data_IF_783022836218
#
_entry.id   IF_783022836218
#
_cell.length_a   1.000
_cell.length_b   1.000
_cell.length_c   1.000
_cell.angle_alpha   90.00
_cell.angle_beta   90.00
_cell.angle_gamma   90.00
#
_symmetry.space_group_name_H-M   'P 1'
#
loop_
_entity.id
_entity.type
_entity.pdbx_description
1 polymer ?
#
# COMPACT_ATOMS: atom_id res chain seq x y z
N UNK A 1 -25.01 -36.73 5.14
CA UNK A 1 -23.91 -37.15 4.63
C UNK A 1 -23.70 -35.61 5.06
N UNK A 2 -22.07 -35.78 5.98
CA UNK A 2 -21.61 -34.64 6.33
C UNK A 2 -20.72 -34.65 5.16
N UNK A 3 -20.50 -33.45 4.59
CA UNK A 3 -19.36 -32.37 4.16
C UNK A 3 -18.87 -31.28 4.76
N UNK A 4 -17.00 -31.23 4.81
CA UNK A 4 -16.22 -30.96 5.71
C UNK A 4 -16.33 -29.79 5.58
N UNK A 5 -15.67 -29.10 6.89
CA UNK A 5 -15.27 -27.84 7.36
C UNK A 5 -14.40 -27.27 6.18
N UNK A 6 -14.94 -26.27 5.16
CA UNK A 6 -13.96 -25.78 4.11
C UNK A 6 -13.37 -24.77 4.46
N UNK A 7 -12.09 -24.69 4.38
CA UNK A 7 -11.17 -23.34 4.64
C UNK A 7 -11.49 -22.02 4.74
N UNK A 8 -11.46 -20.70 5.14
CA UNK A 8 -11.72 -19.76 4.58
C UNK A 8 -11.11 -19.38 3.89
N UNK A 9 -12.07 -18.93 2.81
CA UNK A 9 -11.14 -19.16 1.13
C UNK A 9 -11.20 -17.26 1.10
N UNK A 10 -9.71 -17.62 0.67
CA UNK A 10 -9.24 -16.49 0.37
C UNK A 10 -9.56 -16.20 -0.95
N UNK A 11 -10.55 -15.35 -1.14
CA UNK A 11 -11.23 -15.13 -2.24
C UNK A 11 -11.59 -13.10 -2.17
N UNK A 12 -10.68 -12.78 -4.00
CA UNK A 12 -11.78 -11.42 -4.61
C UNK A 12 -13.30 -11.47 -4.26
N UNK A 13 -14.16 -10.93 -4.63
CA UNK A 13 -15.56 -10.44 -4.77
C UNK A 13 -15.62 -9.59 -5.90
N UNK A 14 -16.36 -10.22 -6.77
CA UNK A 14 -16.73 -9.30 -7.95
C UNK A 14 -18.34 -8.84 -7.84
N UNK A 15 -18.68 -7.70 -8.34
CA UNK A 15 -20.40 -7.51 -8.29
C UNK A 15 -20.97 -8.42 -9.69
N UNK A 16 -20.01 -8.85 -10.40
CA UNK A 16 -20.86 -9.50 -11.72
C UNK A 16 -19.83 -10.32 -12.04
N UNK A 17 -19.69 -11.21 -13.00
CA UNK A 17 -18.92 -11.79 -14.36
C UNK A 17 -18.19 -10.73 -15.20
N UNK A 18 -19.02 -9.88 -15.38
CA UNK A 18 -18.16 -8.88 -16.37
C UNK A 18 -16.77 -8.36 -15.39
N UNK A 19 -17.36 -7.83 -14.21
CA UNK A 19 -16.29 -7.03 -13.77
C UNK A 19 -15.13 -8.13 -13.21
N UNK A 20 -15.56 -9.29 -13.13
CA UNK A 20 -14.26 -10.20 -12.79
C UNK A 20 -13.71 -10.94 -14.30
N UNK A 21 -14.50 -10.68 -15.57
CA UNK A 21 -13.76 -10.96 -16.75
C UNK A 21 -12.81 -9.64 -17.08
N UNK A 22 -13.04 -8.18 -17.02
CA UNK A 22 -12.41 -7.30 -17.25
C UNK A 22 -11.29 -6.98 -15.89
N UNK A 23 -11.35 -7.60 -14.71
CA UNK A 23 -10.55 -7.51 -13.67
C UNK A 23 -9.47 -8.52 -14.33
N UNK A 24 -9.41 -9.73 -14.70
CA UNK A 24 -8.47 -10.51 -15.38
C UNK A 24 -7.84 -10.70 -16.32
N UNK A 25 -8.58 -9.79 -17.48
CA UNK A 25 -8.06 -9.22 -18.89
C UNK A 25 -6.97 -7.91 -18.40
N UNK A 26 -7.17 -7.17 -17.13
CA UNK A 26 -6.62 -6.20 -16.82
C UNK A 26 -5.19 -6.33 -15.93
N UNK A 27 -5.08 -7.92 -15.17
CA UNK A 27 -4.39 -8.21 -14.57
C UNK A 27 -2.94 -9.08 -15.40
N UNK A 28 -2.15 -8.65 -15.53
CA UNK A 28 -0.66 -8.88 -16.15
C UNK A 28 -0.37 -10.03 -15.82
N UNK A 29 -0.17 -11.09 -16.01
CA UNK A 29 0.59 -12.34 -15.88
C UNK A 29 -0.29 -12.64 -14.28
N UNK A 30 -1.56 -12.37 -14.26
CA UNK A 30 -2.47 -12.49 -12.41
C UNK A 30 -1.67 -12.31 -11.51
N UNK A 31 -0.51 -11.03 -11.95
CA UNK A 31 0.16 -10.34 -10.59
C UNK A 31 -0.59 -9.63 -9.60
N UNK A 32 -1.22 -8.75 -10.29
CA UNK A 32 -2.09 -7.61 -8.83
C UNK A 32 -2.75 -8.90 -8.07
N UNK A 33 -4.07 -9.86 -8.78
CA UNK A 33 -4.49 -10.66 -7.70
C UNK A 33 -3.96 -11.62 -6.58
N UNK A 34 -2.73 -12.14 -7.48
CA UNK A 34 -1.72 -12.92 -6.05
C UNK A 34 -1.31 -11.92 -4.99
N UNK A 35 -0.70 -10.82 -5.68
CA UNK A 35 -0.21 -9.69 -4.75
C UNK A 35 -1.49 -9.40 -3.67
N UNK A 36 -2.94 -9.35 -3.93
CA UNK A 36 -3.91 -9.48 -3.07
C UNK A 36 -4.21 -10.07 -1.94
N UNK A 37 -4.60 -11.30 -2.69
CA UNK A 37 -4.17 -12.76 -1.97
C UNK A 37 -3.19 -12.64 -1.10
N UNK A 38 -1.99 -12.60 -0.97
CA UNK A 38 -1.14 -12.63 0.07
C UNK A 38 -1.48 -11.51 0.70
N UNK A 39 -1.52 -10.29 0.64
CA UNK A 39 -1.67 -9.31 1.65
C UNK A 39 -2.67 -9.85 2.58
N UNK A 40 -3.68 -10.46 1.86
CA UNK A 40 -5.41 -10.81 2.26
C UNK A 40 -5.08 -12.22 3.61
N UNK A 41 -3.94 -13.09 3.19
CA UNK A 41 -3.65 -14.02 3.78
C UNK A 41 -2.46 -14.19 4.99
N UNK A 42 -1.26 -12.99 4.47
CA UNK A 42 -1.08 -12.09 5.71
C UNK A 42 -1.46 -11.76 6.86
N UNK A 43 -2.45 -10.61 6.52
CA UNK A 43 -3.05 -9.87 7.19
C UNK A 43 -3.98 -10.98 8.70
N UNK A 44 -4.87 -11.88 7.66
CA UNK A 44 -5.63 -12.85 8.37
C UNK A 44 -4.50 -13.40 9.05
N UNK A 45 -3.59 -14.25 9.05
CA UNK A 45 -2.00 -14.82 10.07
C UNK A 45 -2.05 -13.87 10.62
N UNK A 46 -1.57 -12.74 10.58
CA UNK A 46 -1.06 -12.00 11.61
C UNK A 46 -2.29 -11.28 12.74
N UNK A 47 -3.05 -11.10 12.24
CA UNK A 47 -4.42 -10.59 13.49
C UNK A 47 -4.39 -12.22 14.97
N UNK A 48 -3.08 -13.20 14.14
CA UNK A 48 -3.18 -14.05 15.75
C UNK A 48 -2.03 -14.05 16.72
N UNK A 49 -1.10 -13.20 16.66
CA UNK A 49 -0.06 -12.90 17.26
C UNK A 49 -0.05 -11.70 18.20
N UNK A 50 0.44 -12.16 19.35
CA UNK A 50 1.10 -10.95 20.56
C UNK A 50 1.91 -9.99 20.74
N UNK A 51 1.39 -8.83 20.67
CA UNK A 51 2.20 -7.49 20.84
C UNK A 51 2.62 -6.92 21.42
N UNK A 52 3.38 -7.22 22.68
CA UNK A 52 4.07 -5.91 23.57
C UNK A 52 5.14 -5.56 23.59
N UNK A 53 6.34 -5.96 22.35
CA UNK A 53 7.31 -5.14 22.02
C UNK A 53 7.11 -4.40 20.79
N UNK A 54 6.15 -4.05 20.54
CA UNK A 54 5.94 -3.34 19.47
C UNK A 54 5.63 -1.94 20.15
N UNK A 55 4.77 -1.56 20.52
CA UNK A 55 4.76 -0.52 20.85
C UNK A 55 5.42 0.15 22.07
N UNK A 56 6.92 0.22 22.43
CA UNK A 56 7.90 0.27 23.28
C UNK A 56 8.87 1.31 22.15
N UNK A 57 8.97 0.19 20.65
CA UNK A 57 9.59 0.74 19.89
C UNK A 57 9.12 2.09 19.23
N UNK A 58 7.52 1.81 19.19
CA UNK A 58 7.08 3.00 18.40
C UNK A 58 6.94 4.27 19.32
N UNK A 59 6.77 4.10 20.99
CA UNK A 59 6.93 5.44 21.56
C UNK A 59 7.97 5.72 21.47
N UNK A 60 9.37 5.26 21.55
CA UNK A 60 10.72 5.82 21.21
C UNK A 60 10.74 6.40 19.83
N UNK A 61 10.70 6.19 19.03
CA UNK A 61 10.44 7.08 17.80
C UNK A 61 9.95 7.96 17.27
N UNK A 62 8.64 8.00 18.17
CA UNK A 62 7.94 9.15 18.44
C UNK A 62 8.61 10.22 19.01
N UNK A 63 9.76 9.76 20.41
CA UNK A 63 9.78 10.84 21.61
C UNK A 63 11.00 11.77 20.40
N UNK A 64 12.09 10.64 20.02
CA UNK A 64 13.25 11.20 18.81
C UNK A 64 12.82 11.93 18.02
N UNK A 65 11.76 11.89 17.46
CA UNK A 65 10.91 12.69 16.22
C UNK A 65 10.55 14.25 17.18
N UNK A 66 9.96 14.10 18.20
CA UNK A 66 10.11 15.18 18.76
C UNK A 66 10.52 15.83 19.08
N UNK A 67 11.79 15.93 19.54
CA UNK A 67 13.26 16.20 19.92
C UNK A 67 13.92 16.54 18.73
N UNK A 68 13.58 16.03 17.58
CA UNK A 68 14.65 16.65 16.53
C UNK A 68 14.04 17.92 15.82
N UNK A 69 15.74 18.58 15.97
CA UNK A 69 15.24 20.13 15.30
C UNK A 69 15.17 20.05 13.51
N UNK A 70 15.73 18.89 12.74
CA UNK A 70 14.97 19.16 11.46
C UNK A 70 14.96 17.99 11.26
N UNK A 71 13.55 17.95 11.18
CA UNK A 71 12.32 16.91 10.87
C UNK A 71 12.08 16.11 9.60
N UNK A 72 12.59 16.66 8.64
CA UNK A 72 13.03 16.02 6.96
C UNK A 72 14.23 15.18 7.11
N UNK A 73 15.62 15.54 7.47
CA UNK A 73 16.33 15.20 7.28
C UNK A 73 16.47 13.68 8.30
N UNK A 74 15.38 13.88 9.33
CA UNK A 74 15.23 12.61 10.38
C UNK A 74 14.11 11.66 9.67
N UNK A 75 13.42 12.14 8.96
CA UNK A 75 12.42 11.47 8.35
C UNK A 75 13.03 10.61 7.16
N UNK A 76 13.75 11.04 6.34
CA UNK A 76 14.94 10.44 5.29
C UNK A 76 15.82 9.44 5.99
N UNK A 77 16.36 9.35 6.85
CA UNK A 77 17.26 8.61 7.59
C UNK A 77 16.58 7.64 7.93
N UNK A 78 15.25 8.00 8.50
CA UNK A 78 14.60 6.41 8.86
C UNK A 78 13.78 5.75 7.81
N UNK A 79 13.32 6.41 6.61
CA UNK A 79 13.28 6.00 5.28
C UNK A 79 14.97 4.77 4.77
N UNK A 80 15.48 5.74 4.94
CA UNK A 80 16.85 5.02 4.84
C UNK A 80 17.53 3.87 5.72
N UNK A 81 17.21 3.73 7.23
CA UNK A 81 17.44 2.85 8.15
C UNK A 81 16.59 1.67 7.91
N UNK A 82 15.74 1.61 7.54
CA UNK A 82 14.63 0.91 7.16
C UNK A 82 14.61 -0.08 5.68
N UNK A 83 15.27 0.91 4.97
CA UNK A 83 15.35 0.03 3.43
C UNK A 83 16.73 -1.02 4.13
N UNK A 84 17.91 -0.46 4.68
CA UNK A 84 19.07 -0.99 5.24
C UNK A 84 18.91 -1.80 6.02
N UNK A 85 17.65 -2.05 6.77
CA UNK A 85 17.55 -3.07 7.96
C UNK A 85 16.84 -3.83 7.10
N UNK A 86 15.63 -4.51 6.26
CA UNK A 86 15.53 -5.33 5.55
C UNK A 86 16.46 -5.76 4.63
N UNK A 87 17.34 -5.46 4.27
CA UNK A 87 18.48 -5.73 3.49
C UNK A 87 19.50 -6.79 4.13
N UNK A 88 19.78 -6.21 5.35
CA UNK A 88 20.41 -6.82 6.15
C UNK A 88 19.80 -8.21 6.67
N UNK A 89 18.71 -8.12 6.70
CA UNK A 89 17.77 -9.56 6.97
C UNK A 89 17.85 -10.26 5.59
N UNK A 90 17.48 -9.60 4.67
CA UNK A 90 17.42 -10.21 3.68
C UNK A 90 18.97 -11.16 3.18
N UNK A 91 20.06 -10.70 3.31
CA UNK A 91 21.34 -10.80 3.04
C UNK A 91 21.79 -12.00 4.27
N UNK A 92 21.15 -12.09 5.38
CA UNK A 92 21.30 -13.06 6.42
C UNK A 92 20.58 -14.47 5.78
N UNK A 93 19.38 -14.68 5.03
CA UNK A 93 18.76 -15.91 4.17
C UNK A 93 19.27 -16.40 3.12
N UNK A 94 19.48 -17.75 3.36
CA UNK A 94 19.88 -17.83 1.74
C UNK A 94 19.38 -17.40 0.56
N UNK A 95 19.64 -17.62 -0.66
CA UNK A 95 18.83 -17.21 -1.80
C UNK A 95 17.53 -18.04 -1.89
N UNK A 96 17.62 -19.64 -1.72
CA UNK A 96 16.59 -20.63 -1.88
C UNK A 96 15.15 -19.95 -0.86
N UNK A 97 15.82 -19.74 0.29
CA UNK A 97 14.82 -19.28 1.08
C UNK A 97 14.09 -17.64 1.02
N UNK A 98 14.87 -16.80 0.61
CA UNK A 98 14.58 -15.46 0.13
C UNK A 98 13.24 -15.91 -0.71
N UNK A 99 13.48 -16.45 -2.11
CA UNK A 99 12.08 -16.41 -2.92
C UNK A 99 11.12 -17.37 -2.46
N UNK A 100 10.68 -17.84 -1.15
CA UNK A 100 9.40 -18.43 -0.47
C UNK A 100 9.30 -18.08 0.58
N UNK A 101 7.95 -17.06 0.14
CA UNK A 101 6.70 -16.09 1.05
C UNK A 101 6.93 -17.14 2.52
N UNK A 102 6.52 -18.45 2.71
CA UNK A 102 6.94 -19.11 4.11
C UNK A 102 7.79 -18.87 4.85
N UNK A 103 9.31 -18.89 4.63
CA UNK A 103 10.11 -18.46 4.83
C UNK A 103 10.31 -17.14 5.55
N UNK A 104 9.83 -16.02 4.86
CA UNK A 104 10.21 -14.96 5.08
C UNK A 104 8.97 -14.10 6.05
N UNK A 105 7.62 -15.72 6.68
CA UNK A 105 6.75 -14.91 7.07
C UNK A 105 6.83 -14.70 8.80
N UNK A 106 8.17 -14.92 9.10
CA UNK A 106 8.66 -14.10 10.38
C UNK A 106 9.18 -12.68 10.24
N UNK A 107 9.64 -12.20 9.56
CA UNK A 107 10.03 -10.90 9.38
C UNK A 107 8.96 -10.15 9.30
N UNK A 108 7.70 -10.31 8.48
CA UNK A 108 6.19 -9.39 7.80
C UNK A 108 5.70 -9.00 9.31
N UNK A 109 5.79 -7.50 9.18
CA UNK A 109 5.08 -7.37 10.35
C UNK A 109 3.58 -7.86 10.42
N UNK A 110 2.98 -7.63 11.55
CA UNK A 110 1.99 -7.39 11.79
C UNK A 110 1.63 -5.83 12.10
N UNK A 111 0.26 -5.87 10.99
CA UNK A 111 -0.51 -4.55 10.38
C UNK A 111 -2.21 -4.81 10.84
N UNK A 112 -2.49 -3.75 11.18
CA UNK A 112 -4.02 -3.42 11.33
C UNK A 112 -4.51 -2.99 10.32
N UNK A 113 -6.28 -2.98 10.04
CA UNK A 113 -6.80 -2.70 9.54
C UNK A 113 -6.74 -0.89 8.40
N UNK A 114 -6.44 -0.14 8.90
CA UNK A 114 -5.66 1.10 8.21
C UNK A 114 -4.32 1.06 7.93
N UNK A 115 -3.12 0.12 7.85
CA UNK A 115 -2.46 -0.16 6.97
C UNK A 115 -2.54 -1.22 6.41
N UNK A 116 -3.66 -2.15 6.47
CA UNK A 116 -3.91 -2.93 5.44
C UNK A 116 -4.41 -2.48 4.47
N UNK A 117 -5.69 -1.75 4.28
CA UNK A 117 -5.82 -0.73 3.15
C UNK A 117 -5.11 0.00 2.42
N UNK A 118 -4.16 0.72 3.54
CA UNK A 118 -2.98 1.48 2.46
C UNK A 118 -1.79 0.42 2.15
N UNK A 119 -1.21 -0.93 2.51
CA UNK A 119 -0.96 -1.74 1.57
C UNK A 119 -1.21 -2.31 0.06
N UNK A 120 -2.51 -2.14 0.02
CA UNK A 120 -3.60 -2.84 -0.83
C UNK A 120 -3.76 -1.60 -1.70
N UNK A 121 -3.97 -0.46 -1.48
CA UNK A 121 -3.50 0.80 -2.10
C UNK A 121 -2.25 0.94 -3.18
N UNK A 122 -1.30 0.66 -2.10
CA UNK A 122 0.36 0.89 -2.28
C UNK A 122 0.46 -0.01 -3.71
N UNK A 123 0.31 -1.35 -3.48
CA UNK A 123 0.09 -2.35 -4.60
C UNK A 123 -0.48 -2.01 -5.84
N UNK A 124 -1.24 -1.52 -5.35
CA UNK A 124 -2.54 -1.22 -7.23
C UNK A 124 -1.34 0.15 -7.78
N UNK A 125 -1.30 0.82 -7.27
CA UNK A 125 0.16 1.54 -7.78
C UNK A 125 1.53 1.30 -8.47
N UNK A 126 1.74 0.00 -7.45
CA UNK A 126 2.97 -0.36 -7.90
C UNK A 126 2.83 -1.50 -8.91
N UNK A 127 1.85 -1.74 -9.28
CA UNK A 127 1.20 -2.59 -10.51
C UNK A 127 0.82 -1.88 -11.66
N UNK A 128 0.47 -0.96 -11.71
CA UNK A 128 0.02 0.47 -12.43
C UNK A 128 1.51 0.86 -12.92
N UNK A 129 2.14 1.00 -12.18
CA UNK A 129 3.60 1.57 -12.81
C UNK A 129 4.57 0.37 -13.49
N UNK A 130 4.36 -1.23 -12.88
CA UNK A 130 4.63 -2.30 -13.95
C UNK A 130 4.21 -2.40 -14.75
N UNK A 131 2.87 -2.48 -14.96
CA UNK A 131 1.87 -2.20 -16.15
C UNK A 131 2.40 -1.42 -17.20
N UNK A 132 2.57 -0.56 -17.02
CA UNK A 132 3.09 0.89 -17.72
C UNK A 132 4.62 0.61 -17.87
N UNK A 133 5.17 -0.16 -17.63
CA UNK A 133 6.96 0.08 -17.84
C UNK A 133 6.90 -1.17 -18.89
N UNK A 134 5.78 -2.34 -19.17
CA UNK A 134 6.49 -3.36 -19.22
C UNK A 134 5.34 -4.16 -20.69
N UNK A 135 4.18 -3.64 -20.49
CA UNK A 135 2.92 -2.98 -21.89
C UNK A 135 2.86 -2.11 -22.43
N UNK A 136 3.12 -1.19 -22.23
CA UNK A 136 2.21 0.23 -23.14
C UNK A 136 3.62 0.87 -23.24
N UNK A 137 5.29 0.73 -23.36
CA UNK A 137 6.40 1.12 -23.45
C UNK A 137 6.57 0.75 -25.53
N UNK A 138 5.86 -0.61 -26.08
CA UNK A 138 6.06 -0.90 -26.91
C UNK A 138 4.89 -0.75 -27.73
N UNK A 139 3.55 -0.01 -27.41
CA UNK A 139 2.74 0.57 -28.29
C UNK A 139 2.98 2.02 -28.85
N UNK A 140 3.42 2.31 -29.89
CA UNK A 140 4.24 3.41 -30.36
C UNK A 140 2.75 4.74 -30.26
N UNK A 141 1.58 4.03 -30.37
CA UNK A 141 0.47 4.55 -31.29
C UNK A 141 -0.82 5.16 -30.13
N UNK A 142 -1.11 4.98 -28.84
CA UNK A 142 -1.77 5.72 -28.24
C UNK A 142 -1.50 5.88 -26.33
N UNK A 143 -1.42 7.01 -26.10
CA UNK A 143 -1.14 7.03 -24.27
C UNK A 143 -2.28 6.40 -23.81
N UNK A 144 -2.33 5.78 -23.29
CA UNK A 144 -3.60 5.35 -22.30
C UNK A 144 -3.75 6.11 -21.17
N UNK A 145 -5.01 6.08 -20.74
CA UNK A 145 -5.56 6.75 -19.68
C UNK A 145 -4.63 6.50 -18.52
N UNK A 146 -4.97 5.37 -18.56
CA UNK A 146 -3.94 5.24 -17.27
C UNK A 146 -2.31 5.27 -17.29
N UNK A 147 -1.84 5.14 -18.41
CA UNK A 147 -0.47 6.19 -18.49
C UNK A 147 -0.03 7.69 -18.03
N UNK A 148 -1.28 8.70 -18.65
CA UNK A 148 -1.97 9.61 -18.23
C UNK A 148 -1.82 9.74 -16.83
N UNK A 149 -2.59 9.27 -16.21
CA UNK A 149 -3.03 9.62 -15.13
C UNK A 149 -1.63 9.00 -13.55
N UNK A 150 -1.15 7.97 -14.01
CA UNK A 150 0.05 7.75 -13.71
C UNK A 150 1.05 8.94 -14.11
N UNK A 151 1.12 9.42 -14.93
CA UNK A 151 2.36 10.96 -15.38
C UNK A 151 1.56 11.84 -14.16
N UNK A 152 0.50 12.10 -14.37
CA UNK A 152 -0.05 13.54 -13.63
C UNK A 152 0.18 13.25 -12.23
N UNK A 153 0.27 11.75 -12.08
CA UNK A 153 0.52 11.53 -10.44
C UNK A 153 1.84 11.62 -10.17
N UNK A 154 3.29 11.94 -10.80
CA UNK A 154 4.50 12.41 -10.28
C UNK A 154 4.24 13.77 -10.14
N UNK A 155 3.21 14.95 -10.53
CA UNK A 155 2.85 15.74 -10.07
C UNK A 155 2.65 16.50 -8.96
N UNK A 156 1.48 15.25 -8.42
CA UNK A 156 0.97 15.65 -6.84
C UNK A 156 2.22 15.88 -5.80
N UNK A 157 1.47 17.01 -5.45
CA UNK A 157 2.23 17.83 -3.92
C UNK A 157 2.13 16.17 -2.74
N UNK A 158 3.05 15.94 -2.36
CA UNK A 158 3.56 15.13 -1.11
C UNK A 158 3.26 15.96 -0.28
N UNK A 159 2.54 15.62 0.93
CA UNK A 159 2.44 16.33 2.11
C UNK A 159 2.73 14.97 3.44
N UNK A 160 3.99 14.44 3.21
CA UNK A 160 3.38 13.49 4.30
C UNK A 160 4.54 14.45 5.83
N UNK A 161 5.43 15.10 5.32
CA UNK A 161 5.98 15.94 6.13
C UNK A 161 5.49 16.64 7.24
N UNK A 162 4.45 17.25 6.88
CA UNK A 162 3.33 18.46 7.42
C UNK A 162 2.21 17.08 8.70
N UNK A 163 2.12 16.06 7.64
CA UNK A 163 1.23 14.69 8.34
C UNK A 163 1.95 14.23 9.36
N UNK A 164 3.26 13.69 9.14
CA UNK A 164 4.22 13.12 10.19
C UNK A 164 4.40 14.24 11.63
N UNK A 165 4.76 15.72 11.08
CA UNK A 165 4.78 16.35 12.25
C UNK A 165 3.72 16.82 13.27
N UNK A 166 2.30 16.58 12.67
CA UNK A 166 1.37 16.27 13.09
C UNK A 166 0.84 14.97 14.02
N UNK A 167 1.30 14.12 13.76
CA UNK A 167 0.84 12.68 14.16
C UNK A 167 2.29 12.06 13.87
N UNK A 168 3.29 12.37 14.69
CA UNK A 168 4.67 11.36 15.03
C UNK A 168 4.85 9.85 14.50
N UNK A 169 3.38 8.98 15.05
CA UNK A 169 3.51 7.71 14.89
C UNK A 169 3.42 7.10 13.49
N UNK A 170 2.71 8.01 12.67
CA UNK A 170 2.93 7.49 11.70
C UNK A 170 4.23 6.85 10.79
N UNK A 171 5.15 7.64 11.16
CA UNK A 171 6.72 7.50 10.51
C UNK A 171 6.79 5.95 11.21
N UNK A 172 6.53 5.58 11.97
CA UNK A 172 6.92 4.32 12.58
C UNK A 172 5.92 2.95 11.96
N UNK A 173 4.37 3.67 11.23
CA UNK A 173 3.63 2.76 10.95
C UNK A 173 4.13 2.43 9.42
N UNK A 174 4.46 3.50 8.65
CA UNK A 174 4.85 3.83 7.00
C UNK A 174 6.39 3.08 7.14
N UNK A 175 7.46 2.95 7.84
CA UNK A 175 8.61 2.58 7.52
C UNK A 175 8.57 1.28 8.24
N UNK A 176 7.86 0.60 9.41
CA UNK A 176 8.08 -0.37 10.13
C UNK A 176 7.28 -1.25 9.92
N UNK A 177 6.17 -0.80 9.53
CA UNK A 177 4.76 -1.86 8.93
C UNK A 177 4.38 -1.97 7.96
N UNK A 178 4.04 -0.95 6.75
CA UNK A 178 3.87 -0.67 5.81
C UNK A 178 5.32 -1.01 4.80
N UNK A 179 6.14 -0.58 5.02
CA UNK A 179 7.29 -0.47 3.91
C UNK A 179 7.78 -2.18 4.24
N UNK A 180 7.95 -2.39 5.36
CA UNK A 180 8.44 -4.05 5.76
C UNK A 180 7.78 -4.95 5.21
N UNK A 181 6.38 -4.89 5.40
CA UNK A 181 5.51 -5.46 5.02
C UNK A 181 5.62 -5.92 3.53
N UNK A 182 5.44 -4.49 2.91
CA UNK A 182 5.88 -4.46 1.42
C UNK A 182 6.93 -5.52 0.61
N UNK A 183 8.04 -5.07 1.66
CA UNK A 183 9.39 -5.46 1.36
C UNK A 183 9.48 -7.26 1.17
N UNK A 184 9.19 -7.31 2.31
CA UNK A 184 9.07 -9.19 2.70
C UNK A 184 7.94 -9.57 1.92
N UNK A 185 6.74 -9.27 2.04
CA UNK A 185 5.61 -10.08 1.44
C UNK A 185 5.41 -9.84 -0.08
N UNK A 186 6.08 -9.05 -1.06
CA UNK A 186 5.99 -8.79 -2.31
C UNK A 186 6.69 -9.19 -2.92
N UNK A 187 7.25 -10.95 -3.56
CA UNK A 187 8.30 -11.30 -4.18
C UNK A 187 7.74 -11.01 -5.98
N UNK A 188 9.15 -11.02 -6.11
CA UNK A 188 9.07 -11.30 -7.89
C UNK A 188 8.99 -9.55 -8.33
N UNK A 189 8.17 -9.71 -9.12
CA UNK A 189 8.53 -8.40 -10.55
C UNK A 189 8.11 -6.67 -10.52
N UNK A 190 7.02 -7.13 -8.72
CA UNK A 190 6.90 -5.92 -8.37
C UNK A 190 7.91 -5.17 -7.00
N UNK A 191 8.81 -6.41 -6.69
CA UNK A 191 10.02 -6.09 -5.91
C UNK A 191 10.85 -5.11 -6.00
N UNK A 192 11.10 -4.65 -7.72
CA UNK A 192 12.13 -3.36 -7.88
C UNK A 192 11.60 -2.10 -7.69
N UNK A 193 10.61 -1.93 -7.64
CA UNK A 193 9.15 -1.06 -7.30
C UNK A 193 9.73 -0.35 -5.67
N UNK A 194 9.45 -1.44 -4.63
CA UNK A 194 9.68 -1.40 -2.93
C UNK A 194 10.93 -0.48 -2.55
N UNK A 195 11.16 0.61 -3.09
CA UNK A 195 11.68 1.44 -2.67
C UNK A 195 11.44 2.46 -1.77
N UNK A 196 12.28 2.83 -0.83
CA UNK A 196 11.61 4.30 0.04
C UNK A 196 10.96 5.46 -0.46
N UNK A 197 11.91 5.82 -1.62
CA UNK A 197 11.92 6.71 -2.34
C UNK A 197 10.42 6.95 -3.39
N UNK A 198 9.67 5.22 -3.82
CA UNK A 198 8.72 5.16 -4.39
C UNK A 198 6.84 5.12 -3.22
N UNK A 199 7.80 4.47 -2.26
CA UNK A 199 6.73 4.11 -1.34
C UNK A 199 6.63 5.01 -0.20
N UNK A 200 7.77 6.33 0.23
CA UNK A 200 6.78 7.33 0.53
C UNK A 200 6.54 8.39 -0.25
N UNK A 201 6.45 8.38 -1.55
CA UNK A 201 5.72 9.17 -2.43
C UNK A 201 4.55 9.12 -2.78
N UNK A 202 4.13 7.47 -3.21
CA UNK A 202 2.95 7.05 -2.74
C UNK A 202 1.47 7.54 -1.64
N UNK A 203 2.06 7.45 -0.54
CA UNK A 203 1.92 7.40 0.70
C UNK A 203 1.47 9.03 1.13
N UNK A 204 2.66 9.83 0.63
CA UNK A 204 2.64 11.45 0.84
C UNK A 204 1.78 11.89 -0.08
N UNK A 205 1.81 11.86 -1.51
CA UNK A 205 0.27 11.84 -2.49
C UNK A 205 -0.85 11.74 -1.74
N UNK A 206 -1.17 10.31 -1.11
CA UNK A 206 -2.16 9.93 -1.28
C UNK A 206 -2.81 10.88 0.59
N UNK A 207 -2.56 11.15 1.34
CA UNK A 207 -2.75 12.08 2.06
C UNK A 207 -3.67 13.00 2.28
N UNK A 208 -3.37 13.81 0.99
CA UNK A 208 -4.32 15.45 1.11
C UNK A 208 -4.74 15.59 -0.34
N UNK A 209 -5.13 14.14 -1.30
CA UNK A 209 -5.60 14.20 -2.81
C UNK A 209 -6.10 12.82 -2.42
N UNK A 210 -6.80 12.31 -1.60
CA UNK A 210 -8.15 10.96 -1.92
C UNK A 210 -8.48 11.45 -1.57
N UNK A 211 -9.95 10.54 -2.05
CA UNK A 211 -11.30 11.01 -2.14
C UNK A 211 -11.66 9.83 -1.58
N UNK A 212 -13.04 9.71 -0.79
CA UNK A 212 -13.42 9.12 -0.14
C UNK A 212 -14.39 8.18 -0.81
N UNK A 213 -14.82 6.56 -0.99
CA UNK A 213 -15.92 5.95 -1.57
C UNK A 213 -16.98 5.70 -0.49
N UNK A 214 -17.84 5.96 -0.80
CA UNK A 214 -19.24 6.01 0.10
C UNK A 214 -20.27 4.86 -0.36
N UNK A 215 -21.22 4.20 0.13
CA UNK A 215 -22.20 3.40 -0.34
C UNK A 215 -23.25 4.52 -0.45
N UNK A 216 -24.06 4.42 -1.86
CA UNK A 216 -24.95 5.20 -2.00
C UNK A 216 -25.98 4.61 -1.31
N UNK A 217 -26.85 6.19 -0.78
CA UNK A 217 -27.71 5.62 0.20
C UNK A 217 -29.11 5.21 -0.44
N UNK A 218 -29.37 3.59 0.18
CA UNK A 218 -31.11 3.04 -0.37
C UNK A 218 -31.71 3.95 0.44
N UNK A 219 -32.93 4.61 -0.35
CA UNK A 219 -33.85 5.44 0.09
C UNK A 219 -34.55 5.77 1.73
N UNK A 220 -34.16 4.75 2.85
CA UNK A 220 -34.41 4.30 3.99
C UNK A 220 -33.62 5.27 5.08
N UNK A 221 -32.71 6.40 4.98
CA UNK A 221 -32.33 7.47 5.94
C UNK A 221 -31.10 6.77 6.45
N UNK A 222 -30.29 5.93 5.79
CA UNK A 222 -29.34 5.25 6.40
C UNK A 222 -27.96 5.47 6.03
N UNK A 223 -27.38 5.45 7.04
CA UNK A 223 -25.65 6.02 7.31
C UNK A 223 -24.89 5.49 6.21
N UNK A 224 -24.33 6.52 5.27
CA UNK A 224 -23.47 6.08 4.46
C UNK A 224 -22.33 5.71 5.17
N UNK A 225 -21.64 4.39 4.51
CA UNK A 225 -21.08 3.61 5.07
C UNK A 225 -19.58 3.95 4.46
N UNK A 226 -18.73 4.52 4.28
CA UNK A 226 -17.65 4.53 4.21
C UNK A 226 -17.14 2.76 3.75
N UNK A 227 -16.42 2.60 2.06
CA UNK A 227 -15.91 1.85 1.39
C UNK A 227 -14.41 2.01 0.70
N UNK A 228 -13.80 2.84 1.59
CA UNK A 228 -12.27 2.77 1.20
C UNK A 228 -12.22 4.14 0.65
N UNK A 229 -10.93 4.40 -0.59
CA UNK A 229 -10.86 5.84 -0.78
C UNK A 229 -10.21 5.26 -2.30
N UNK A 230 -9.74 6.15 -3.03
CA UNK A 230 -8.96 6.13 -4.54
C UNK A 230 -8.17 7.65 -4.64
N UNK A 231 -7.21 7.73 -5.44
CA UNK A 231 -6.77 8.90 -5.52
C UNK A 231 -7.00 9.21 -7.13
N UNK A 232 -7.58 10.14 -7.57
CA UNK A 232 -8.08 10.51 -8.94
C UNK A 232 -6.72 11.43 -9.04
N UNK A 233 -5.66 11.69 -10.08
CA UNK A 233 -4.41 12.27 -10.02
C UNK A 233 -5.25 13.10 -10.70
N UNK A 234 -5.93 13.52 -11.93
CA UNK A 234 -6.37 14.32 -13.22
C UNK A 234 -7.24 15.58 -12.14
N UNK A 235 -7.90 14.75 -11.32
CA UNK A 235 -8.99 15.77 -10.26
C UNK A 235 -8.29 15.94 -8.58
N UNK A 236 -7.15 16.07 -8.92
CA UNK A 236 -6.61 16.16 -7.96
C UNK A 236 -5.85 17.81 -7.72
N UNK A 237 -6.37 18.21 -8.88
CA UNK A 237 -5.70 19.44 -9.46
C UNK A 237 -6.83 20.86 -9.10
N UNK A 238 -7.59 20.31 -8.71
CA UNK A 238 -9.06 21.63 -8.47
C UNK A 238 -8.65 21.30 -6.88
N UNK A 239 -8.82 22.82 -6.74
CA UNK A 239 -8.52 23.99 -5.42
C UNK A 239 -10.53 23.77 -4.84
N UNK A 240 -9.75 23.60 -3.95
CA UNK A 240 -11.30 24.25 -2.65
C UNK A 240 -11.58 25.22 -2.93
N UNK A 241 -12.72 25.75 -3.15
CA UNK A 241 -13.38 26.53 -3.34
C UNK A 241 -14.89 26.67 -2.53
N UNK A 242 -15.28 27.85 -1.65
CA UNK A 242 -16.77 27.19 -0.75
C UNK A 242 -17.61 27.73 -1.40
N UNK A 243 -17.17 27.82 -2.79
CA UNK A 243 -18.66 27.91 -3.76
C UNK A 243 -18.10 27.84 -5.07
N UNK A 244 -17.86 26.32 -5.99
CA UNK A 244 -17.66 25.87 -6.47
C UNK A 244 -18.41 26.38 -7.78
N UNK A 245 -17.72 26.30 -9.16
CA UNK A 245 -18.27 26.75 -10.19
C UNK A 245 -19.38 25.40 -11.15
#
# INVERSE_FOLDING_TARGET
>A
MSTPASDCSLALYFCSQTCMEKFIALDIDGLYRESLLNVERLFIKGLNQCQYDLEKKKQQEEAELKQTKDIELFISQKWQEAEMNCQLLLSKLKLKQRTNLNNLTYLIPKIDEDEYMEIKYIIGILFQMYKRDNCENNKLSSVSLSSLELQIFQFIQSNDIEKIRKYPYLLYSYTNKIYKFLKFSTLGKLQPYIIPSIIRSIIGKRLTNAYGIWSIDDESGGNKVSCGYSLYPSASFFNHSCNPN
#
